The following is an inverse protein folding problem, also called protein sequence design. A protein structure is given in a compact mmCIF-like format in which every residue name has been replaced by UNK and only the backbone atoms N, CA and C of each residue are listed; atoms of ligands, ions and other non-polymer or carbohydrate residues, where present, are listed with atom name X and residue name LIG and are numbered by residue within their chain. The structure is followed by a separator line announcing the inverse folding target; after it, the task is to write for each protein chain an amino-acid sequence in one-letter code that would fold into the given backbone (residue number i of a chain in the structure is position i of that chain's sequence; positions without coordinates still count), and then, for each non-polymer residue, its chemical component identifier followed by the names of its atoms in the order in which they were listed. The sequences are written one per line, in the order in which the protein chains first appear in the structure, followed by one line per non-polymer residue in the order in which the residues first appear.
data_IF_380197795861
#
_entry.id   IF_380197795861
#
_cell.length_a   1.000
_cell.length_b   1.000
_cell.length_c   1.000
_cell.angle_alpha   90.00
_cell.angle_beta   90.00
_cell.angle_gamma   90.00
#
_symmetry.space_group_name_H-M   'P 1'
#
loop_
_entity.id
_entity.type
_entity.pdbx_description
1 polymer ?
#
# COMPACT_ATOMS: atom_id res chain seq x y z
N UNK A 1 9.50 -3.79 -2.59
CA UNK A 1 10.59 -4.24 -1.83
C UNK A 1 10.57 -5.78 -1.94
N UNK A 2 11.60 -6.55 -2.38
CA UNK A 2 11.40 -8.16 -2.73
C UNK A 2 11.99 -8.75 -1.12
N UNK A 3 11.66 -9.59 -0.79
CA UNK A 3 12.50 -10.48 0.31
C UNK A 3 13.72 -11.17 -0.29
N UNK A 4 13.95 -11.44 -1.19
CA UNK A 4 15.00 -12.17 -2.26
C UNK A 4 15.94 -11.55 -2.56
N UNK A 5 15.84 -10.24 -2.55
CA UNK A 5 16.81 -8.99 -3.47
C UNK A 5 16.49 -8.74 -5.04
N UNK A 6 15.52 -9.46 -5.54
CA UNK A 6 15.12 -8.98 -6.73
C UNK A 6 14.86 -7.60 -6.89
N UNK A 7 14.92 -6.86 -7.72
CA UNK A 7 14.70 -5.28 -8.54
C UNK A 7 13.50 -5.25 -9.12
N UNK A 8 12.40 -4.93 -9.23
CA UNK A 8 10.84 -4.80 -9.26
C UNK A 8 10.79 -2.92 -9.84
N UNK A 9 9.56 -2.51 -10.75
CA UNK A 9 9.41 -1.25 -10.77
C UNK A 9 9.06 -0.57 -9.21
N UNK A 10 8.86 0.85 -9.12
CA UNK A 10 9.02 1.14 -8.26
C UNK A 10 9.93 1.11 -6.86
N UNK A 11 10.92 0.19 -6.88
CA UNK A 11 11.72 -0.06 -6.01
C UNK A 11 12.36 0.84 -5.15
N UNK A 12 11.54 1.54 -4.49
CA UNK A 12 12.17 2.97 -3.82
C UNK A 12 12.06 3.21 -2.01
N UNK A 13 11.19 2.06 -1.84
CA UNK A 13 11.02 1.89 -0.39
C UNK A 13 11.66 1.06 0.27
N UNK A 14 13.20 0.94 0.64
CA UNK A 14 14.14 0.12 1.40
C UNK A 14 13.29 0.12 3.16
N UNK A 15 12.81 0.79 3.49
CA UNK A 15 12.44 0.11 4.81
C UNK A 15 10.98 -0.61 4.75
N UNK A 16 10.32 -1.19 3.83
CA UNK A 16 9.39 -1.55 3.47
C UNK A 16 9.04 -2.86 4.63
N UNK A 17 10.40 -3.47 4.10
CA UNK A 17 10.68 -5.28 5.04
C UNK A 17 10.92 -4.62 6.50
N UNK A 18 11.55 -4.04 6.73
CA UNK A 18 12.25 -3.79 8.18
C UNK A 18 10.79 -3.08 9.03
N UNK A 19 9.87 -2.37 8.56
CA UNK A 19 9.25 -1.87 9.12
C UNK A 19 8.19 -2.67 9.54
N UNK A 20 7.40 -3.70 8.21
CA UNK A 20 6.61 -5.09 8.53
C UNK A 20 7.28 -6.31 9.52
N UNK A 21 8.40 -6.29 9.43
CA UNK A 21 8.85 -7.18 10.44
C UNK A 21 8.76 -7.02 11.48
N UNK A 22 9.12 -5.73 12.26
CA UNK A 22 8.75 -5.00 13.33
C UNK A 22 7.81 -4.65 13.75
N UNK A 23 6.63 -4.83 12.89
CA UNK A 23 4.92 -4.70 13.37
C UNK A 23 4.55 -6.50 13.29
N UNK A 24 5.41 -7.36 12.98
CA UNK A 24 4.93 -8.59 12.84
C UNK A 24 5.63 -9.15 14.37
N UNK A 25 6.81 -9.33 14.68
CA UNK A 25 7.31 -9.20 15.70
C UNK A 25 6.68 -8.56 16.98
N UNK A 26 5.86 -7.31 17.03
CA UNK A 26 5.56 -6.59 18.32
C UNK A 26 3.69 -6.94 18.21
N UNK A 27 3.56 -8.26 16.75
CA UNK A 27 1.66 -7.71 17.02
C UNK A 27 1.03 -8.56 17.65
N UNK A 28 1.44 -9.18 18.74
CA UNK A 28 0.74 -9.63 19.97
C UNK A 28 0.27 -8.59 20.94
N UNK A 29 1.20 -7.17 21.00
CA UNK A 29 0.76 -6.47 21.60
C UNK A 29 0.19 -4.93 20.77
N UNK A 30 -0.07 -5.34 19.45
CA UNK A 30 -0.59 -4.22 18.60
C UNK A 30 -2.14 -4.78 18.56
N UNK A 31 -3.28 -3.75 18.82
CA UNK A 31 -4.76 -4.47 18.32
C UNK A 31 -5.16 -4.03 16.83
N UNK A 32 -4.85 -3.20 16.55
CA UNK A 32 -4.66 -2.12 14.85
C UNK A 32 -4.07 -1.51 14.10
N UNK A 33 -4.07 -1.44 13.25
CA UNK A 33 -2.99 -0.81 12.51
C UNK A 33 -3.39 -0.15 11.42
N UNK A 34 -2.81 1.71 11.21
CA UNK A 34 -3.66 2.42 10.09
C UNK A 34 -2.20 2.90 9.12
N UNK A 35 -2.26 2.16 8.14
CA UNK A 35 -2.05 2.90 6.83
C UNK A 35 -2.24 3.75 6.13
N UNK A 36 -1.66 5.43 5.96
CA UNK A 36 -1.98 6.51 6.19
C UNK A 36 -1.71 7.24 4.39
N UNK A 37 -1.87 5.76 3.61
CA UNK A 37 -1.68 6.58 2.32
C UNK A 37 -0.73 6.29 1.75
N UNK A 38 -0.04 6.27 0.49
CA UNK A 38 0.93 5.64 -0.18
C UNK A 38 1.24 4.30 0.21
N UNK A 39 -0.01 3.23 -0.58
CA UNK A 39 0.48 1.72 0.23
C UNK A 39 1.90 1.03 -0.32
N UNK A 40 1.60 0.87 -1.85
CA UNK A 40 1.93 0.14 -2.50
C UNK A 40 3.14 0.32 -3.58
N UNK A 41 2.79 1.99 -3.76
CA UNK A 41 3.84 2.43 -5.12
C UNK A 41 3.70 2.00 -6.27
N UNK A 42 2.30 0.85 -6.47
CA UNK A 42 2.28 0.34 -7.64
C UNK A 42 2.28 1.21 -8.90
N UNK A 43 1.87 2.14 -8.64
CA UNK A 43 1.67 3.26 -9.67
C UNK A 43 1.48 2.22 -11.32
N UNK A 44 0.46 1.92 -11.34
CA UNK A 44 0.14 1.31 -12.31
C UNK A 44 0.67 0.15 -12.69
N UNK A 45 1.65 -0.31 -11.90
CA UNK A 45 2.80 -1.85 -12.21
C UNK A 45 1.65 -2.77 -11.04
N UNK A 46 0.20 -2.87 -11.89
CA UNK A 46 -1.00 -3.47 -10.99
C UNK A 46 -0.61 -5.00 -10.14
N UNK A 47 0.34 -5.84 -10.82
CA UNK A 47 0.90 -7.06 -10.15
C UNK A 47 1.35 -6.91 -8.72
N UNK A 48 2.11 -5.46 -8.12
CA UNK A 48 2.64 -5.09 -6.88
C UNK A 48 1.12 -5.18 -6.03
N UNK A 49 0.24 -4.55 -6.24
CA UNK A 49 -0.83 -4.73 -5.43
C UNK A 49 -1.54 -6.36 -4.42
N UNK A 50 -0.94 -7.39 -5.46
CA UNK A 50 -0.94 -8.62 -5.12
C UNK A 50 0.36 -9.35 -3.86
N UNK A 51 1.67 -8.85 -4.22
CA UNK A 51 2.59 -8.70 -3.59
C UNK A 51 2.70 -7.78 -2.32
N UNK A 52 1.98 -6.65 -2.04
CA UNK A 52 1.61 -5.92 -0.93
C UNK A 52 1.17 -6.57 -0.34
N UNK A 53 -0.31 -6.84 -0.75
CA UNK A 53 -1.34 -7.55 0.03
C UNK A 53 -0.56 -8.90 0.55
N UNK A 54 0.20 -9.97 -0.28
CA UNK A 54 0.62 -10.81 0.55
C UNK A 54 1.91 -10.81 1.44
N UNK A 55 2.69 -9.57 1.44
CA UNK A 55 3.41 -8.77 2.19
C UNK A 55 2.92 -8.24 3.82
N UNK A 56 1.78 -7.96 3.83
CA UNK A 56 1.33 -7.46 4.76
C UNK A 56 -0.23 -8.56 5.50
N UNK A 57 -0.22 -9.74 4.67
CA UNK A 57 -1.18 -10.80 5.31
C UNK A 57 -0.98 -11.02 6.91
N UNK A 58 0.82 -11.50 7.10
CA UNK A 58 0.67 -11.53 8.75
C UNK A 58 -0.07 -10.78 9.58
N UNK A 59 -0.13 -9.60 9.37
CA UNK A 59 -0.67 -8.83 10.12
C UNK A 59 -2.02 -8.56 9.76
N UNK A 60 -2.81 -8.14 8.27
CA UNK A 60 -4.14 -7.71 8.08
C UNK A 60 -5.05 -9.18 8.25
N UNK A 61 -4.08 -10.36 8.11
CA UNK A 61 -5.20 -11.59 8.58
C UNK A 61 -5.34 -11.50 10.02
N UNK A 62 -4.72 -10.81 10.99
CA UNK A 62 -5.07 -11.08 12.36
C UNK A 62 -5.22 -10.15 13.38
N UNK A 63 -5.17 -8.45 12.45
CA UNK A 63 -5.41 -7.61 13.12
C UNK A 63 -6.51 -6.21 12.26
N UNK A 64 -7.13 -5.53 12.30
CA UNK A 64 -7.63 -4.80 11.39
C UNK A 64 -6.03 -3.65 10.97
N UNK A 65 -6.25 -3.63 9.39
CA UNK A 65 -5.56 -2.87 8.79
C UNK A 65 -5.93 -2.07 7.87
N UNK A 66 -6.30 -0.56 8.42
CA UNK A 66 -7.00 0.67 8.15
C UNK A 66 -6.32 1.10 7.08
N UNK A 67 -6.81 1.56 5.89
CA UNK A 67 -5.96 2.44 4.75
C UNK A 67 -6.64 3.67 5.03
N UNK A 68 -5.88 4.84 4.58
CA UNK A 68 -6.52 6.00 3.81
C UNK A 68 -5.77 6.49 2.52
N UNK A 69 -6.40 6.96 1.41
CA UNK A 69 -5.76 7.40 -0.03
C UNK A 69 -4.69 8.31 0.31
N UNK A 70 -3.44 7.94 -0.17
CA UNK A 70 -2.24 9.07 -0.64
C UNK A 70 -2.53 9.83 -2.12
N UNK A 71 -1.59 10.27 -2.51
CA UNK A 71 -1.51 10.34 -3.79
C UNK A 71 -1.25 9.61 -4.75
N UNK A 72 -0.29 8.53 -4.29
CA UNK A 72 -0.07 6.95 -4.93
C UNK A 72 -0.74 6.58 -5.16
N UNK A 73 -1.48 6.30 -4.70
CA UNK A 73 -3.22 5.89 -4.88
C UNK A 73 -4.13 6.65 -6.03
N UNK A 74 -4.52 7.99 -5.77
CA UNK A 74 -5.81 8.96 -6.53
C UNK A 74 -4.97 9.96 -7.12
N UNK A 75 -3.80 10.33 -7.08
CA UNK A 75 -3.90 11.54 -8.01
C UNK A 75 -3.13 11.05 -10.04
N UNK A 76 -4.39 11.55 -10.75
CA UNK A 76 -4.15 12.10 -11.80
C UNK A 76 -5.04 12.74 -13.03
N UNK A 77 -4.47 13.30 -13.84
CA UNK A 77 -4.84 14.41 -14.37
C UNK A 77 -6.40 14.14 -14.77
N UNK A 78 -7.32 15.23 -14.97
CA UNK A 78 -8.63 15.27 -14.91
C UNK A 78 -9.44 14.00 -14.48
N UNK A 79 -9.27 13.49 -13.35
CA UNK A 79 -9.97 12.76 -12.71
C UNK A 79 -10.63 13.01 -11.18
N UNK A 80 -10.67 14.29 -11.47
CA UNK A 80 -11.66 14.97 -10.40
C UNK A 80 -10.77 14.92 -8.95
N UNK A 81 -9.12 14.26 -9.07
CA UNK A 81 -8.15 14.64 -7.64
C UNK A 81 -8.16 16.28 -7.58
N UNK A 82 -8.16 16.57 -6.30
CA UNK A 82 -7.51 17.70 -5.66
C UNK A 82 -5.80 18.45 -6.25
N UNK A 83 -4.67 17.33 -5.75
CA UNK A 83 -3.85 17.72 -6.79
C UNK A 83 -4.17 16.87 -8.11
N UNK A 84 -3.40 17.58 -8.83
CA UNK A 84 -3.15 17.51 -10.59
C UNK A 84 -1.57 16.66 -10.69
N UNK A 85 -0.94 15.43 -10.21
CA UNK A 85 -0.16 15.02 -10.63
C UNK A 85 -0.37 13.53 -11.14
N UNK A 86 0.30 12.68 -11.52
CA UNK A 86 0.46 11.88 -11.88
C UNK A 86 0.88 10.44 -11.39
N UNK A 87 1.12 10.38 -9.89
CA UNK A 87 1.62 10.21 -9.20
C UNK A 87 1.02 8.81 -8.65
N UNK A 88 -0.40 8.02 -9.37
CA UNK A 88 -0.74 7.20 -9.46
C UNK A 88 -0.47 6.42 -10.66
N UNK A 89 0.21 6.95 -11.44
CA UNK A 89 0.41 6.33 -12.27
C UNK A 89 -0.73 5.56 -13.41
N UNK A 90 -1.73 6.01 -13.58
CA UNK A 90 -3.19 5.80 -14.04
C UNK A 90 -4.04 4.83 -13.22
N UNK A 91 -3.68 4.68 -12.22
CA UNK A 91 -4.90 3.70 -10.81
C UNK A 91 -5.86 4.63 -10.69
N UNK A 92 -5.79 6.02 -10.88
CA UNK A 92 -6.74 6.62 -10.48
C UNK A 92 -7.54 6.35 -9.20
N UNK A 93 -7.30 6.07 -7.86
CA UNK A 93 -8.00 5.15 -7.31
C UNK A 93 -8.58 3.87 -6.89
N UNK A 94 -8.81 3.24 -8.26
CA UNK A 94 -9.34 1.90 -8.03
C UNK A 94 -8.68 0.83 -7.04
N UNK A 95 -7.35 0.73 -7.34
CA UNK A 95 -7.06 -0.26 -6.69
C UNK A 95 -7.21 0.11 -5.18
N UNK A 96 -6.89 0.74 -4.73
CA UNK A 96 -7.04 1.11 -3.38
C UNK A 96 -8.08 0.80 -2.69
N UNK A 97 -9.28 1.49 -3.59
CA UNK A 97 -11.09 1.49 -3.29
C UNK A 97 -11.59 0.06 -3.54
N UNK A 98 -10.61 -0.83 -4.19
CA UNK A 98 -11.57 -2.39 -4.21
C UNK A 98 -10.57 -3.22 -3.76
N UNK A 99 -9.27 -3.10 -3.34
CA UNK A 99 -8.22 -4.47 -2.50
C UNK A 99 -8.68 -4.16 -0.93
N UNK A 100 -8.79 -2.90 -0.50
CA UNK A 100 -9.04 -2.82 0.77
C UNK A 100 -10.76 -2.36 1.04
N UNK A 101 -10.78 -2.98 2.23
CA UNK A 101 -12.27 -2.71 2.83
C UNK A 101 -12.16 -1.60 3.88
N UNK A 102 -12.88 -0.54 3.66
CA UNK A 102 -12.74 0.84 4.81
C UNK A 102 -14.71 1.22 4.65
N UNK A 103 -14.58 1.60 6.42
CA UNK A 103 -15.99 1.89 6.42
C UNK A 103 -16.20 3.65 6.46
N UNK A 104 -16.08 3.86 5.14
CA UNK A 104 -15.94 5.60 4.93
C UNK A 104 -17.43 6.47 5.17
#
# INVERSE_FOLDING_TARGET
AERDGSNEYSDYQPGSLNTTDRLIEDLKNIDIVFHIGDISYANGYISQWDQFTAQVEPIASTVPYMIASGNHERDWPNTGSFYDTTDSGGECGVLAETMFYVPA
#
